data_IF_020789342953
#
_entry.id   IF_020789342953
#
_cell.length_a   1.000
_cell.length_b   1.000
_cell.length_c   1.000
_cell.angle_alpha   90.00
_cell.angle_beta   90.00
_cell.angle_gamma   90.00
#
_symmetry.space_group_name_H-M   'P 1'
#
loop_
_entity.id
_entity.type
_entity.pdbx_description
1 polymer ?
#
# COMPACT_ATOMS: atom_id res chain seq x y z
N UNK A 1 -10.16 -1.92 2.89
CA UNK A 1 -9.06 -2.35 1.97
C UNK A 1 -8.42 -1.13 2.09
N UNK A 2 -6.72 -1.26 1.64
CA UNK A 2 -6.18 0.12 1.38
C UNK A 2 -5.82 -0.15 -0.15
N UNK A 3 -5.53 0.05 -1.04
CA UNK A 3 -5.17 0.09 -1.95
C UNK A 3 -4.01 1.53 -2.83
N UNK A 4 -2.82 0.18 -2.92
CA UNK A 4 -1.25 0.92 -3.05
C UNK A 4 -1.68 1.67 -4.59
N UNK A 5 -1.29 2.90 -4.57
CA UNK A 5 -1.25 3.56 -6.34
C UNK A 5 -0.25 5.00 -6.10
N UNK A 6 0.04 5.33 -6.76
CA UNK A 6 1.44 6.26 -7.21
C UNK A 6 0.69 7.75 -6.98
N UNK A 7 -0.48 7.97 -7.92
CA UNK A 7 -0.94 8.58 -7.81
C UNK A 7 -2.14 9.31 -6.28
N UNK A 8 -1.85 8.22 -5.44
CA UNK A 8 -2.44 8.51 -4.24
C UNK A 8 -1.93 9.84 -3.44
N UNK A 9 -2.47 10.77 -2.64
CA UNK A 9 -1.83 11.80 -2.07
C UNK A 9 -1.51 11.55 -0.28
N UNK A 10 -2.31 10.52 0.21
CA UNK A 10 -1.80 10.09 1.26
C UNK A 10 -0.91 9.29 1.49
N UNK A 11 0.20 9.00 2.54
CA UNK A 11 1.00 8.51 2.42
C UNK A 11 1.03 6.97 3.36
N UNK A 12 1.15 5.79 2.82
CA UNK A 12 1.17 4.57 3.49
C UNK A 12 1.60 4.42 5.05
N UNK A 13 2.34 5.28 5.52
CA UNK A 13 2.74 5.29 7.42
C UNK A 13 2.21 6.16 7.78
N UNK A 14 0.38 7.04 7.09
CA UNK A 14 -0.01 8.38 7.77
C UNK A 14 -1.48 6.86 8.35
N UNK A 15 -1.57 6.14 7.70
CA UNK A 15 -3.05 5.22 8.41
C UNK A 15 -2.24 4.87 9.57
N UNK A 16 -3.36 4.59 10.09
CA UNK A 16 -3.62 3.16 11.16
C UNK A 16 -4.18 1.98 11.28
N UNK A 17 -2.90 0.79 10.56
CA UNK A 17 -3.50 -0.08 10.36
C UNK A 17 -4.30 -0.91 11.45
N UNK A 18 -5.11 -2.00 11.04
CA UNK A 18 -5.65 -3.13 11.87
C UNK A 18 -5.67 -4.28 10.99
N UNK A 19 -5.67 -4.99 12.45
CA UNK A 19 -5.10 -6.40 11.94
C UNK A 19 -6.48 -7.13 11.28
N UNK A 20 -6.16 -7.14 10.36
CA UNK A 20 -7.06 -7.76 9.14
C UNK A 20 -7.40 -7.13 8.18
N UNK A 21 -6.79 -6.04 8.20
CA UNK A 21 -6.69 -5.15 6.84
C UNK A 21 -5.99 -5.78 5.46
N UNK A 22 -6.92 -5.27 4.43
CA UNK A 22 -6.16 -6.08 3.28
C UNK A 22 -4.99 -5.04 2.52
N UNK A 23 -3.97 -4.89 2.04
CA UNK A 23 -3.51 -4.05 1.16
C UNK A 23 -3.63 -4.45 -0.38
N UNK A 24 -4.15 -3.76 -1.05
CA UNK A 24 -4.45 -4.09 -2.34
C UNK A 24 -3.04 -4.05 -3.50
N UNK A 25 -2.62 -4.30 -4.42
CA UNK A 25 -1.59 -3.79 -5.15
C UNK A 25 -2.06 -4.26 -6.84
N UNK A 26 -1.71 -3.29 -7.59
CA UNK A 26 -2.19 -3.54 -8.92
C UNK A 26 -0.85 -4.28 -9.68
N UNK A 27 -1.19 -5.22 -10.67
CA UNK A 27 -0.11 -5.50 -12.00
C UNK A 27 0.88 -4.81 -12.63
N UNK A 28 2.08 -5.27 -12.15
CA UNK A 28 3.22 -4.22 -13.20
C UNK A 28 2.65 -4.49 -14.62
N UNK A 29 2.53 -3.18 -15.84
CA UNK A 29 3.27 -1.90 -15.30
C UNK A 29 2.32 -1.05 -15.29
N UNK A 30 1.15 -1.57 -14.58
CA UNK A 30 -0.13 -0.38 -14.82
C UNK A 30 -0.71 -0.13 -13.88
N UNK A 31 -0.39 -0.93 -12.71
CA UNK A 31 -1.01 -0.78 -11.33
C UNK A 31 -2.92 -1.00 -11.44
N UNK A 32 -3.20 -0.49 -10.43
CA UNK A 32 -4.90 -0.25 -10.42
C UNK A 32 -5.17 -0.02 -11.43
N UNK A 33 -6.32 -0.12 -11.99
CA UNK A 33 -7.49 0.26 -13.03
C UNK A 33 -8.20 1.21 -12.32
N UNK A 34 -8.77 2.05 -13.11
CA UNK A 34 -9.80 3.14 -12.24
C UNK A 34 -10.87 2.88 -11.54
N UNK A 35 -11.27 1.61 -11.93
CA UNK A 35 -12.68 0.85 -11.55
C UNK A 35 -12.49 0.04 -10.37
N UNK A 36 -11.54 -0.17 -10.23
CA UNK A 36 -10.96 -0.95 -8.71
C UNK A 36 -10.78 -0.15 -8.04
N UNK A 37 -10.26 1.07 -8.07
CA UNK A 37 -9.81 2.30 -7.67
C UNK A 37 -11.20 3.09 -6.69
N UNK A 38 -12.12 2.91 -7.47
CA UNK A 38 -13.65 3.47 -7.32
C UNK A 38 -14.33 2.55 -6.59
N UNK A 39 -13.38 1.02 -6.54
CA UNK A 39 -14.63 0.13 -5.11
C UNK A 39 -14.85 0.81 -3.95
N UNK A 40 -16.10 0.35 -4.09
CA UNK A 40 -17.12 1.38 -2.47
C UNK A 40 -16.04 0.19 -1.28
N UNK A 41 -15.18 -0.78 -1.15
CA UNK A 41 -14.57 -1.43 -0.42
C UNK A 41 -13.68 -0.88 0.00
N UNK A 42 -12.84 0.26 -0.61
CA UNK A 42 -11.67 0.36 -0.83
C UNK A 42 -11.97 1.95 0.29
N UNK A 43 -10.89 1.12 1.17
CA UNK A 43 -11.44 2.28 2.88
C UNK A 43 -10.43 3.40 2.44
N UNK A 44 -9.34 3.60 1.75
CA UNK A 44 -8.42 4.58 1.16
C UNK A 44 -7.42 3.85 0.11
N UNK A 45 -6.92 5.56 -0.61
CA UNK A 45 -5.98 5.11 -1.58
C UNK A 45 -4.59 5.92 -0.86
N UNK A 46 -3.83 4.51 -1.01
CA UNK A 46 -2.44 5.39 -0.33
C UNK A 46 -1.12 4.75 -1.17
N UNK A 47 -0.31 5.80 -1.17
CA UNK A 47 1.38 6.04 -1.69
C UNK A 47 2.55 5.64 -0.95
N UNK A 48 3.12 4.72 -1.32
CA UNK A 48 4.89 4.93 -1.10
C UNK A 48 5.97 5.57 -1.40
N UNK A 49 6.36 6.72 -0.56
CA UNK A 49 7.39 7.36 -1.01
C UNK A 49 7.92 7.26 -2.29
N UNK A 50 8.51 8.15 -3.06
CA UNK A 50 9.54 7.96 -3.89
C UNK A 50 10.03 8.82 -4.76
N UNK A 51 10.80 9.25 -4.88
CA UNK A 51 11.64 10.30 -5.59
C UNK A 51 11.34 10.58 -6.98
N UNK A 52 11.06 12.03 -7.17
CA UNK A 52 10.97 12.86 -8.70
C UNK A 52 11.70 11.63 -9.48
N UNK A 53 11.22 11.34 -11.02
CA UNK A 53 11.81 10.41 -12.21
C UNK A 53 12.28 9.04 -11.85
N UNK A 54 11.92 8.73 -10.33
CA UNK A 54 12.40 6.93 -10.59
C UNK A 54 11.13 6.02 -10.91
N UNK A 55 11.71 5.22 -11.62
CA UNK A 55 10.87 4.09 -11.78
C UNK A 55 10.35 3.29 -10.47
N UNK A 56 8.56 3.19 -10.54
CA UNK A 56 8.05 2.38 -9.28
C UNK A 56 9.22 1.07 -8.77
N UNK A 57 8.66 1.12 -7.33
CA UNK A 57 9.60 -0.19 -6.74
C UNK A 57 8.86 -1.41 -7.37
N UNK A 58 9.64 -2.39 -7.49
CA UNK A 58 9.06 -3.55 -7.92
C UNK A 58 8.11 -3.98 -7.21
N UNK A 59 6.81 -4.85 -7.35
CA UNK A 59 5.66 -5.37 -6.43
C UNK A 59 6.32 -5.98 -5.26
N UNK A 60 7.19 -6.86 -5.35
CA UNK A 60 7.48 -8.03 -4.16
C UNK A 60 7.90 -7.01 -3.35
N UNK A 61 8.65 -5.78 -3.41
CA UNK A 61 9.10 -5.05 -2.46
C UNK A 61 8.15 -3.99 -2.36
N UNK A 62 7.34 -3.46 -3.03
CA UNK A 62 6.24 -2.49 -2.61
C UNK A 62 5.48 -3.31 -1.63
N UNK A 63 4.98 -4.29 -2.12
CA UNK A 63 4.30 -5.62 -0.95
C UNK A 63 4.99 -5.52 0.69
N UNK A 64 6.54 -6.45 0.54
CA UNK A 64 7.20 -6.13 1.77
C UNK A 64 7.45 -4.81 2.51
N UNK A 65 7.57 -3.48 1.71
CA UNK A 65 7.63 -2.44 2.92
C UNK A 65 6.15 -2.23 2.97
N UNK A 66 4.97 -2.12 2.69
CA UNK A 66 3.82 -1.53 2.67
C UNK A 66 3.23 -2.64 4.15
N UNK A 67 3.78 -4.28 4.22
CA UNK A 67 3.08 -5.33 5.29
C UNK A 67 4.11 -4.56 6.24
N UNK A 68 5.39 -4.88 5.92
CA UNK A 68 6.17 -4.29 7.43
C UNK A 68 6.16 -3.51 7.92
N UNK A 69 5.33 -2.05 7.56
CA UNK A 69 5.10 -0.75 7.85
C UNK A 69 3.46 -1.31 9.00
N UNK A 70 3.07 -1.90 8.06
CA UNK A 70 1.73 -2.64 9.20
C UNK A 70 1.80 -3.32 10.66
N UNK A 71 2.61 -4.32 9.79
CA UNK A 71 3.39 -4.99 11.38
C UNK A 71 4.33 -4.34 12.38
N UNK A 72 4.99 -3.43 11.71
CA UNK A 72 5.51 -2.26 13.01
C UNK A 72 4.33 -1.54 14.09
N UNK A 73 3.18 -1.10 13.34
CA UNK A 73 2.55 -0.55 13.86
C UNK A 73 1.25 -1.39 14.95
N UNK A 74 1.93 -2.73 14.77
CA UNK A 74 1.42 -3.76 15.66
C UNK A 74 2.45 -4.11 16.52
N UNK A 75 3.55 -3.34 16.66
CA UNK A 75 4.71 -3.95 17.39
C UNK A 75 5.77 -5.14 17.07
N UNK A 76 5.54 -5.19 16.13
CA UNK A 76 5.69 -6.60 15.00
C UNK A 76 5.30 -8.03 15.95
N UNK A 77 4.29 -8.15 16.60
CA UNK A 77 3.39 -8.84 17.24
C UNK A 77 3.97 -10.47 16.53
N UNK A 78 4.43 -11.40 17.72
CA UNK A 78 4.78 -12.58 16.78
C UNK A 78 6.65 -13.03 16.11
N UNK A 79 7.18 -11.79 16.29
CA UNK A 79 8.75 -12.06 15.83
C UNK A 79 9.36 -12.46 16.83
N UNK A 80 10.61 -12.67 16.69
CA UNK A 80 11.88 -13.60 17.32
C UNK A 80 13.18 -12.87 17.75
#
# INVERSE_FOLDING_TARGET
>A
MFAFTAQATTLFTNVGYRAGDVLMFGPEPTGLDEATLADTHITGQVRIPMLAGRRSLNLSNAAAVAVYEAWRQHGFAGAV
#
